data_IF_179897156537
#
_entry.id   IF_179897156537
#
_cell.length_a   1.000
_cell.length_b   1.000
_cell.length_c   1.000
_cell.angle_alpha   90.00
_cell.angle_beta   90.00
_cell.angle_gamma   90.00
#
_symmetry.space_group_name_H-M   'P 1'
#
loop_
_entity.id
_entity.type
_entity.pdbx_description
1 polymer ?
#
# COMPACT_ATOMS: atom_id res chain seq x y z
N UNK A 1 -5.44 -8.75 18.21
CA UNK A 1 -4.49 -8.05 17.44
C UNK A 1 -3.40 -9.34 17.31
N UNK A 2 -3.16 -8.88 19.07
CA UNK A 2 -1.89 -9.48 19.04
C UNK A 2 -1.53 -11.03 18.79
N UNK A 3 -2.80 -12.07 18.86
CA UNK A 3 -2.30 -13.12 18.02
C UNK A 3 -2.18 -13.83 16.72
N UNK A 4 -2.76 -12.64 15.71
CA UNK A 4 -2.32 -12.75 14.62
C UNK A 4 -0.99 -12.33 14.31
N UNK A 5 -0.15 -11.47 14.40
CA UNK A 5 1.06 -10.80 14.46
C UNK A 5 1.72 -11.63 14.96
N UNK A 6 1.78 -12.62 15.94
CA UNK A 6 2.43 -13.16 16.47
C UNK A 6 2.45 -15.13 15.66
N UNK A 7 1.19 -15.07 15.00
CA UNK A 7 1.11 -15.87 13.80
C UNK A 7 1.80 -15.63 12.19
N UNK A 8 1.89 -14.33 12.09
CA UNK A 8 2.43 -13.93 11.33
C UNK A 8 4.30 -14.23 11.27
N UNK A 9 4.71 -14.04 12.61
CA UNK A 9 6.23 -13.79 12.87
C UNK A 9 6.95 -15.32 13.13
N UNK A 10 7.87 -15.46 13.05
CA UNK A 10 8.57 -17.04 13.26
C UNK A 10 8.87 -17.27 14.84
N UNK A 11 9.00 -18.42 15.66
CA UNK A 11 9.20 -18.54 17.15
C UNK A 11 10.82 -18.22 17.50
N UNK A 12 11.41 -17.80 16.22
CA UNK A 12 12.80 -17.18 17.21
C UNK A 12 12.57 -15.64 17.09
N UNK A 13 11.41 -14.60 16.93
CA UNK A 13 11.72 -13.37 17.18
C UNK A 13 10.82 -13.26 18.32
N UNK A 14 11.45 -12.38 19.39
CA UNK A 14 10.56 -11.67 20.65
C UNK A 14 9.57 -10.69 20.43
N UNK A 15 8.55 -10.83 20.69
CA UNK A 15 7.58 -9.84 20.40
C UNK A 15 7.63 -9.07 22.12
N UNK A 16 7.77 -7.33 21.34
CA UNK A 16 7.55 -6.89 22.40
C UNK A 16 6.33 -5.34 22.39
N UNK A 17 5.31 -5.40 22.85
CA UNK A 17 4.23 -4.83 22.78
C UNK A 17 4.43 -3.72 24.01
N UNK A 18 4.42 -2.37 23.12
CA UNK A 18 4.47 -1.57 24.26
C UNK A 18 3.31 -0.27 24.30
N UNK A 19 2.40 -0.43 25.23
CA UNK A 19 0.90 0.73 24.32
C UNK A 19 1.00 1.73 25.91
N UNK A 20 0.84 2.73 25.49
CA UNK A 20 0.13 3.68 26.10
C UNK A 20 -1.11 4.11 26.89
N UNK A 21 -1.52 4.15 28.53
CA UNK A 21 -2.49 3.52 29.24
C UNK A 21 -3.62 4.45 28.43
N UNK A 22 -3.37 6.02 28.01
CA UNK A 22 -4.27 7.33 27.58
C UNK A 22 -4.25 7.64 26.57
N UNK A 23 -3.88 6.62 25.19
CA UNK A 23 -4.22 6.92 23.89
C UNK A 23 -5.12 8.54 23.40
N UNK A 24 -4.64 8.63 22.69
CA UNK A 24 -5.90 9.74 21.47
C UNK A 24 -6.28 9.01 20.72
N UNK A 25 -7.91 9.11 20.42
CA UNK A 25 -8.00 8.27 19.68
C UNK A 25 -7.70 9.35 18.16
N UNK A 26 -7.94 8.14 16.97
CA UNK A 26 -7.69 8.71 15.86
C UNK A 26 -8.97 8.00 14.75
N UNK A 27 -9.08 8.80 13.73
CA UNK A 27 -10.20 8.62 12.43
C UNK A 27 -9.19 8.02 11.41
N UNK A 28 -9.21 6.62 11.57
CA UNK A 28 -8.59 5.58 10.72
C UNK A 28 -9.59 4.11 10.55
N UNK A 29 -9.53 3.66 8.84
CA UNK A 29 -10.64 2.58 8.84
C UNK A 29 -9.42 1.24 9.58
N UNK A 30 -10.43 0.57 10.82
CA UNK A 30 -9.69 -0.26 10.78
C UNK A 30 -9.25 -1.30 10.26
N UNK A 31 -9.64 -1.87 9.41
CA UNK A 31 -8.81 -3.12 8.37
C UNK A 31 -7.60 -2.47 7.91
N UNK A 32 -7.92 -1.35 7.01
CA UNK A 32 -6.35 -0.49 6.82
C UNK A 32 -5.31 -0.72 7.79
N UNK A 33 -5.56 -0.34 9.23
CA UNK A 33 -4.45 -0.24 10.15
C UNK A 33 -3.85 -1.40 10.03
N UNK A 34 -5.08 -2.45 10.73
CA UNK A 34 -4.36 -3.88 10.84
C UNK A 34 -3.66 -4.77 9.39
N UNK A 35 -4.37 -4.59 8.50
CA UNK A 35 -3.01 -4.58 7.47
C UNK A 35 -1.74 -3.84 7.35
N UNK A 36 -1.65 -2.79 7.29
CA UNK A 36 -0.39 -1.94 7.82
C UNK A 36 0.37 -2.31 8.75
N UNK A 37 -0.21 -2.81 9.95
CA UNK A 37 0.43 -3.09 10.57
C UNK A 37 1.10 -4.54 10.34
N UNK A 38 0.13 -5.73 9.47
CA UNK A 38 0.68 -7.01 9.11
C UNK A 38 2.19 -6.84 8.49
N UNK A 39 1.92 -6.33 7.75
CA UNK A 39 2.92 -6.09 6.26
C UNK A 39 3.97 -5.21 7.24
N UNK A 40 4.42 -4.69 8.02
CA UNK A 40 5.46 -4.25 8.74
C UNK A 40 5.62 -5.34 9.59
N UNK A 41 5.02 -6.18 10.30
CA UNK A 41 5.23 -7.25 11.00
C UNK A 41 6.45 -8.07 10.02
N UNK A 42 5.88 -8.73 9.32
CA UNK A 42 5.84 -9.41 8.14
C UNK A 42 7.27 -8.99 7.18
N UNK A 43 7.30 -7.67 6.91
CA UNK A 43 8.56 -7.12 6.35
C UNK A 43 9.79 -7.70 7.58
N UNK A 44 9.76 -6.79 9.34
CA UNK A 44 10.71 -7.09 10.29
C UNK A 44 10.75 -8.48 10.15
N UNK A 45 10.19 -9.43 10.02
CA UNK A 45 10.46 -10.86 9.66
C UNK A 45 11.36 -11.35 9.01
N UNK A 46 11.30 -10.85 7.72
CA UNK A 46 11.58 -11.38 6.99
C UNK A 46 13.60 -10.60 6.81
N UNK A 47 13.72 -9.51 7.51
CA UNK A 47 14.85 -8.56 7.60
C UNK A 47 15.65 -9.34 8.67
N UNK A 48 14.70 -10.58 9.75
CA UNK A 48 15.49 -11.00 11.15
C UNK A 48 15.36 -12.79 10.49
N UNK A 49 16.04 -13.28 9.76
CA UNK A 49 16.50 -14.68 9.35
C UNK A 49 16.89 -15.52 10.38
N UNK A 50 18.05 -14.96 11.43
CA UNK A 50 18.29 -15.56 12.37
C UNK A 50 17.60 -15.65 13.73
N UNK A 51 16.24 -14.63 13.48
CA UNK A 51 16.21 -14.08 14.92
C UNK A 51 16.05 -12.54 15.35
N UNK A 52 15.93 -12.31 16.19
CA UNK A 52 15.58 -11.05 16.56
C UNK A 52 14.47 -10.35 17.81
N UNK A 53 14.44 -9.01 17.40
CA UNK A 53 13.51 -8.43 18.50
C UNK A 53 12.66 -7.83 17.66
N UNK A 54 11.31 -7.93 17.67
CA UNK A 54 10.32 -7.00 17.24
C UNK A 54 9.34 -6.05 17.85
N UNK A 55 9.39 -4.91 18.22
CA UNK A 55 9.26 -3.81 19.14
C UNK A 55 7.97 -3.22 18.26
N UNK A 56 6.41 -3.38 18.83
CA UNK A 56 5.73 -2.15 18.78
C UNK A 56 5.39 -1.45 19.85
N UNK A 57 5.22 -0.40 19.30
CA UNK A 57 5.28 0.73 20.10
C UNK A 57 4.24 1.83 19.71
N UNK A 58 3.21 2.00 21.18
CA UNK A 58 1.91 3.37 20.88
C UNK A 58 2.37 4.27 22.29
N UNK A 59 2.55 5.70 21.41
CA UNK A 59 2.17 6.26 22.24
C UNK A 59 1.54 8.22 21.75
N UNK A 60 1.21 8.88 22.66
CA UNK A 60 0.82 9.84 21.74
C UNK A 60 1.83 10.81 22.22
N UNK A 61 2.37 12.21 20.88
CA UNK A 61 3.58 12.90 20.88
C UNK A 61 2.79 13.84 20.65
N UNK A 62 3.34 14.90 20.81
CA UNK A 62 2.58 16.28 20.23
C UNK A 62 4.31 17.44 19.70
N UNK A 63 3.53 17.24 18.47
CA UNK A 63 5.03 18.15 17.42
C UNK A 63 5.20 19.41 17.87
N UNK A 64 5.77 20.11 18.78
CA UNK A 64 5.73 21.35 19.08
C UNK A 64 7.24 22.39 17.90
N UNK A 65 7.00 23.69 17.74
CA UNK A 65 8.14 24.32 17.21
C UNK A 65 9.31 23.84 17.57
N UNK A 66 9.78 23.40 18.92
CA UNK A 66 11.00 23.10 19.35
C UNK A 66 11.34 21.19 18.85
N UNK A 67 10.40 20.51 18.77
CA UNK A 67 10.64 19.24 18.65
C UNK A 67 10.50 18.87 16.68
N UNK A 68 11.17 20.08 16.20
CA UNK A 68 11.14 20.29 14.29
C UNK A 68 11.41 18.74 13.92
N UNK A 69 10.76 17.87 13.90
CA UNK A 69 11.50 16.50 12.93
C UNK A 69 10.91 16.86 11.70
N UNK A 70 11.98 16.57 10.98
CA UNK A 70 12.20 17.41 9.69
C UNK A 70 11.21 16.85 8.56
N UNK A 71 9.89 17.59 8.45
CA UNK A 71 8.93 17.41 7.64
C UNK A 71 7.76 16.82 8.27
N UNK A 72 7.31 16.94 9.31
CA UNK A 72 6.04 16.72 10.31
C UNK A 72 5.35 18.20 10.37
N UNK A 73 3.78 17.96 10.05
CA UNK A 73 3.38 19.43 10.64
C UNK A 73 3.49 19.41 12.12
N UNK A 74 2.75 21.07 12.64
CA UNK A 74 2.74 21.18 14.28
C UNK A 74 1.55 20.41 14.57
N UNK A 75 1.33 19.68 15.76
CA UNK A 75 0.13 19.23 16.02
C UNK A 75 0.29 17.90 17.10
N UNK A 76 -1.17 17.17 17.41
CA UNK A 76 -1.12 16.11 18.47
C UNK A 76 -1.16 14.80 17.40
N UNK A 77 -0.33 14.02 17.72
CA UNK A 77 -0.21 12.71 17.17
C UNK A 77 -0.90 11.74 17.98
N UNK A 78 -1.03 10.74 17.77
CA UNK A 78 -0.60 9.26 18.20
C UNK A 78 0.18 8.32 17.07
N UNK A 79 1.55 8.18 17.41
CA UNK A 79 2.81 7.55 17.03
C UNK A 79 2.55 6.08 17.29
N UNK A 80 2.47 5.20 16.09
CA UNK A 80 2.63 4.14 16.05
C UNK A 80 4.19 3.35 15.29
N UNK A 81 4.83 2.68 16.36
CA UNK A 81 6.25 2.20 16.26
C UNK A 81 6.84 1.23 15.34
N UNK A 82 6.84 0.22 14.65
CA UNK A 82 7.30 -0.91 14.44
C UNK A 82 8.92 -0.95 14.24
N UNK A 83 9.29 -1.29 15.31
CA UNK A 83 11.28 -1.63 15.17
C UNK A 83 11.38 -3.39 15.15
N UNK A 84 12.20 -3.19 14.45
CA UNK A 84 13.06 -4.94 14.29
C UNK A 84 14.33 -4.15 14.35
N UNK A 85 14.98 -5.41 15.02
CA UNK A 85 16.60 -5.21 14.80
C UNK A 85 17.28 -6.17 13.91
N UNK A 86 16.36 -5.98 12.91
CA UNK A 86 17.01 -7.15 11.79
C UNK A 86 18.47 -6.64 11.18
N UNK A 87 18.11 -7.24 9.56
CA UNK A 87 19.72 -6.79 8.87
C UNK A 87 19.77 -4.95 8.51
N UNK A 88 18.47 -4.09 8.33
CA UNK A 88 18.36 -2.72 7.98
C UNK A 88 18.53 -3.08 6.29
N UNK A 89 18.45 -1.73 6.41
CA UNK A 89 18.57 -0.73 4.58
C UNK A 89 20.03 -0.13 4.52
N UNK A 90 20.38 0.13 3.23
CA UNK A 90 21.06 0.52 2.87
C UNK A 90 20.68 2.15 2.52
N UNK A 91 21.90 3.24 2.43
CA UNK A 91 20.77 4.64 2.18
C UNK A 91 20.38 4.52 1.00
N UNK A 92 20.87 3.98 -0.23
CA UNK A 92 20.13 3.83 -1.35
C UNK A 92 18.42 3.42 -1.71
N UNK A 93 18.57 2.21 -1.00
CA UNK A 93 17.76 1.45 -0.67
C UNK A 93 16.15 2.15 0.13
N UNK A 94 16.97 2.84 1.30
CA UNK A 94 16.22 3.35 2.11
C UNK A 94 15.03 4.27 1.29
N UNK A 95 16.14 5.13 0.65
CA UNK A 95 14.90 6.45 -0.35
C UNK A 95 14.25 5.80 -1.20
N UNK A 96 13.82 4.42 -1.24
CA UNK A 96 12.63 3.61 -2.88
C UNK A 96 12.30 3.02 -1.79
N UNK A 97 12.42 2.98 -0.23
CA UNK A 97 11.33 1.67 0.29
C UNK A 97 10.06 2.21 0.30
N UNK A 98 9.77 3.01 0.06
CA UNK A 98 7.81 3.64 0.14
C UNK A 98 7.77 3.38 -1.70
N UNK A 99 8.46 3.37 -2.65
CA UNK A 99 8.49 3.07 -4.17
C UNK A 99 7.90 1.63 -4.35
N UNK A 100 6.37 2.32 -5.21
CA UNK A 100 5.55 0.87 -5.27
C UNK A 100 6.51 -0.51 -5.95
N UNK A 101 6.41 -1.67 -5.75
CA UNK A 101 7.53 -2.62 -6.89
C UNK A 101 8.65 -2.95 -5.95
N UNK A 102 8.93 -1.67 -5.60
CA UNK A 102 10.63 -2.03 -5.43
C UNK A 102 10.78 -3.10 -3.82
N UNK A 103 11.35 -4.17 -4.15
CA UNK A 103 12.25 -4.94 -3.59
C UNK A 103 13.77 -5.11 -3.55
N UNK A 104 14.31 -5.62 -2.63
CA UNK A 104 15.59 -6.43 -2.62
C UNK A 104 15.20 -7.63 -2.45
N UNK A 105 14.19 -7.95 -2.15
CA UNK A 105 14.04 -9.94 -1.97
C UNK A 105 14.16 -10.58 -3.32
N UNK A 106 14.47 -11.57 -3.11
CA UNK A 106 14.71 -12.65 -4.65
C UNK A 106 13.18 -12.67 -5.13
N UNK A 107 12.99 -13.10 -6.53
CA UNK A 107 12.13 -12.92 -7.17
C UNK A 107 11.10 -14.06 -6.50
N UNK A 108 9.72 -13.57 -6.34
CA UNK A 108 8.82 -14.64 -5.59
C UNK A 108 8.57 -14.62 -4.26
N UNK A 109 9.72 -14.00 -3.36
CA UNK A 109 9.32 -13.24 -2.19
C UNK A 109 9.14 -12.21 -1.16
N UNK A 110 8.16 -11.55 -2.49
CA UNK A 110 7.44 -10.25 -1.82
C UNK A 110 7.29 -9.55 -3.15
N UNK A 111 6.05 -9.15 -2.84
CA UNK A 111 5.50 -8.33 -3.71
C UNK A 111 6.23 -6.91 -4.02
N UNK A 112 6.76 -6.26 -3.02
CA UNK A 112 7.04 -4.88 -3.11
C UNK A 112 6.34 -3.77 -2.93
N UNK A 113 5.07 -4.52 -2.42
CA UNK A 113 4.19 -3.12 -1.89
C UNK A 113 3.56 -2.98 -0.37
N UNK A 114 4.71 -4.18 0.37
CA UNK A 114 3.98 -3.69 1.79
C UNK A 114 3.52 -2.63 2.15
N UNK A 115 5.48 -1.57 2.17
CA UNK A 115 5.74 -0.57 2.61
C UNK A 115 5.02 0.86 1.85
N UNK A 116 4.44 0.51 0.27
CA UNK A 116 3.92 1.62 -0.41
C UNK A 116 2.50 1.84 0.17
N UNK A 117 1.75 0.51 0.17
CA UNK A 117 0.30 -0.01 0.88
C UNK A 117 0.44 0.91 2.54
N UNK A 118 1.23 0.73 2.89
CA UNK A 118 0.88 1.49 4.06
C UNK A 118 1.32 2.67 4.11
N UNK A 119 2.20 3.19 3.24
CA UNK A 119 2.43 4.74 3.47
C UNK A 119 1.38 5.12 2.67
N UNK A 120 0.05 4.62 2.00
CA UNK A 120 -0.59 5.27 0.91
C UNK A 120 -2.03 5.08 2.27
N UNK A 121 -2.27 4.54 2.65
CA UNK A 121 -3.06 4.05 4.32
C UNK A 121 -2.91 5.97 5.07
N UNK A 122 -1.48 5.56 5.49
CA UNK A 122 -1.14 6.63 6.43
C UNK A 122 -1.52 7.63 5.87
N UNK A 123 -1.38 7.95 4.65
CA UNK A 123 -1.64 9.87 3.42
C UNK A 123 -2.97 10.02 3.64
N UNK A 124 -4.01 8.73 3.44
CA UNK A 124 -5.48 8.90 3.11
C UNK A 124 -5.97 9.56 4.69
N UNK A 125 -4.87 8.84 5.87
CA UNK A 125 -5.80 8.97 6.86
C UNK A 125 -4.98 10.27 7.59
N UNK A 126 -4.51 11.45 6.48
CA UNK A 126 -4.34 12.32 6.94
C UNK A 126 -2.89 12.18 8.17
N UNK A 127 -2.09 11.17 8.25
CA UNK A 127 -1.10 10.97 8.84
C UNK A 127 0.41 11.11 8.42
N UNK A 128 1.42 10.58 8.67
CA UNK A 128 2.47 10.61 8.13
C UNK A 128 3.53 9.67 8.53
N UNK A 129 4.57 9.01 8.08
CA UNK A 129 5.56 7.99 7.88
C UNK A 129 6.57 8.40 7.80
N UNK A 130 7.17 7.71 8.37
CA UNK A 130 8.76 7.95 8.60
C UNK A 130 9.45 6.67 9.08
N UNK A 131 10.61 6.62 8.02
CA UNK A 131 11.35 5.36 7.92
C UNK A 131 12.69 5.74 8.72
N UNK A 132 13.14 5.12 9.42
CA UNK A 132 14.93 5.33 9.73
C UNK A 132 15.22 3.32 9.46
N UNK A 133 16.57 3.21 9.20
CA UNK A 133 17.20 1.99 9.05
C UNK A 133 18.70 2.49 8.82
N UNK A 134 19.39 1.46 9.51
CA UNK A 134 20.84 0.98 9.28
C UNK A 134 21.33 -0.33 8.93
N UNK A 135 22.00 -0.35 8.44
CA UNK A 135 22.73 -1.95 7.64
C UNK A 135 23.28 -2.30 9.13
N UNK A 136 22.69 -3.81 9.82
CA UNK A 136 22.65 -4.01 10.32
C UNK A 136 22.42 -3.70 12.10
N UNK A 137 21.71 -2.51 11.57
CA UNK A 137 21.05 -1.95 13.06
C UNK A 137 19.33 -2.33 13.10
N UNK A 138 19.21 -2.66 12.22
CA UNK A 138 17.39 -3.17 11.93
C UNK A 138 16.93 -1.90 11.38
N UNK A 139 15.27 -1.87 10.97
CA UNK A 139 14.51 -0.89 10.48
C UNK A 139 13.42 -0.40 11.83
N UNK A 140 13.28 0.96 11.79
CA UNK A 140 12.07 1.61 12.34
C UNK A 140 11.51 2.36 11.41
N UNK A 141 9.94 1.95 11.79
CA UNK A 141 9.15 2.67 10.66
C UNK A 141 7.93 3.17 11.78
N UNK A 142 7.75 4.62 11.89
CA UNK A 142 6.87 5.72 12.88
C UNK A 142 6.05 6.11 12.15
N UNK A 143 4.67 5.65 11.97
CA UNK A 143 3.60 6.16 11.38
C UNK A 143 2.79 6.93 12.36
N UNK A 144 2.45 8.09 12.24
CA UNK A 144 1.90 9.36 13.05
C UNK A 144 0.67 9.79 12.79
N UNK A 145 -0.14 9.48 13.55
CA UNK A 145 -1.44 9.58 13.35
C UNK A 145 -2.27 10.60 13.88
N UNK A 146 -3.35 11.78 13.06
CA UNK A 146 -3.36 13.38 13.73
C UNK A 146 -4.81 12.71 15.33
N UNK A 147 -4.54 12.97 16.47
CA UNK A 147 -5.61 13.21 17.43
C UNK A 147 -6.91 13.82 16.33
N UNK A 148 -7.79 12.87 16.86
CA UNK A 148 -9.04 12.70 16.51
C UNK A 148 -9.80 13.34 18.01
N UNK A 149 -10.18 14.85 18.01
CA UNK A 149 -10.93 15.74 18.72
C UNK A 149 -12.56 15.50 19.01
N UNK A 150 -13.08 14.62 18.19
CA UNK A 150 -14.68 14.28 18.57
C UNK A 150 -15.37 15.57 17.93
N UNK A 151 -14.49 16.55 17.25
CA UNK A 151 -15.44 17.59 16.67
C UNK A 151 -14.66 18.38 15.50
N UNK A 152 -15.64 17.30 14.24
CA UNK A 152 -16.32 17.86 13.29
C UNK A 152 -17.54 18.88 13.50
N UNK A 153 -17.01 20.03 14.40
CA UNK A 153 -18.10 21.28 13.46
C UNK A 153 -17.94 20.61 12.10
N UNK A 154 -19.06 20.39 11.32
CA UNK A 154 -19.07 20.79 9.87
C UNK A 154 -18.21 21.28 9.70
N UNK A 155 -17.02 20.90 9.19
CA UNK A 155 -15.96 21.19 7.97
C UNK A 155 -17.27 21.64 6.83
N UNK A 156 -17.77 22.80 6.93
CA UNK A 156 -17.99 22.51 5.77
C UNK A 156 -17.39 22.18 4.75
N UNK A 157 -17.89 21.33 4.36
CA UNK A 157 -17.29 20.75 2.52
C UNK A 157 -17.64 21.98 2.06
N UNK A 158 -16.22 22.97 2.23
CA UNK A 158 -15.30 23.03 0.86
C UNK A 158 -15.18 21.99 0.25
N UNK A 159 -16.41 22.22 -1.08
CA UNK A 159 -16.23 21.09 -2.32
C UNK A 159 -14.86 21.19 -2.49
N UNK A 160 -14.13 20.85 -2.14
CA UNK A 160 -13.23 19.80 -3.21
C UNK A 160 -14.37 19.89 -3.60
N UNK A 161 -14.58 20.53 -4.96
CA UNK A 161 -15.75 19.73 -5.70
C UNK A 161 -15.01 18.47 -5.91
N UNK A 162 -16.30 17.29 -5.55
CA UNK A 162 -16.24 15.71 -5.87
C UNK A 162 -15.73 16.50 -7.69
N UNK A 163 -14.72 16.08 -8.15
CA UNK A 163 -14.54 16.56 -9.70
C UNK A 163 -15.76 15.38 -10.12
N UNK A 164 -16.80 16.24 -10.71
CA UNK A 164 -18.18 15.72 -10.95
C UNK A 164 -17.71 14.15 -11.49
N UNK A 165 -17.74 13.39 -11.31
CA UNK A 165 -17.49 11.85 -10.96
C UNK A 165 -17.22 11.87 -12.24
N UNK A 166 -16.04 12.09 -12.65
CA UNK A 166 -15.61 11.84 -14.23
C UNK A 166 -16.16 10.96 -15.27
N UNK A 167 -17.21 11.03 -16.07
CA UNK A 167 -18.19 10.58 -16.66
C UNK A 167 -16.77 10.02 -17.96
N UNK A 168 -16.65 8.87 -18.48
CA UNK A 168 -15.97 8.28 -19.28
C UNK A 168 -17.16 9.09 -20.55
N UNK A 169 -16.35 9.20 -21.99
CA UNK A 169 -16.97 9.69 -22.92
C UNK A 169 -16.91 8.30 -23.38
N UNK A 170 -16.86 7.08 -23.19
CA UNK A 170 -16.64 6.18 -24.05
C UNK A 170 -15.35 5.56 -24.13
N UNK A 171 -14.62 5.67 -22.99
CA UNK A 171 -13.10 5.34 -23.68
C UNK A 171 -13.02 3.54 -23.27
N UNK A 172 -11.66 3.28 -23.79
CA UNK A 172 -12.38 1.46 -23.87
C UNK A 172 -11.09 0.99 -22.87
N UNK A 173 -11.36 0.83 -21.74
CA UNK A 173 -10.44 -0.03 -20.92
C UNK A 173 -10.43 -1.71 -20.77
N UNK A 174 -9.40 -2.11 -20.82
CA UNK A 174 -9.46 -3.99 -20.93
C UNK A 174 -9.06 -4.66 -19.18
N UNK A 175 -10.06 -5.16 -18.51
CA UNK A 175 -9.86 -5.09 -17.27
C UNK A 175 -9.19 -6.72 -17.39
N UNK A 176 -8.08 -7.14 -16.54
CA UNK A 176 -7.90 -8.52 -16.26
C UNK A 176 -7.26 -8.38 -14.90
N UNK A 177 -8.27 -10.10 -14.14
CA UNK A 177 -7.82 -10.32 -12.87
C UNK A 177 -8.58 -11.80 -13.05
N UNK A 178 -7.91 -12.58 -12.38
CA UNK A 178 -7.87 -14.13 -12.14
C UNK A 178 -9.34 -14.46 -11.66
N UNK A 179 -9.45 -13.91 -10.75
CA UNK A 179 -11.17 -13.66 -10.02
C UNK A 179 -12.55 -12.88 -10.55
N UNK A 180 -13.24 -13.86 -11.03
CA UNK A 180 -14.40 -13.52 -12.04
C UNK A 180 -14.75 -12.27 -11.03
N UNK A 181 -15.45 -12.33 -9.75
CA UNK A 181 -16.07 -11.37 -8.61
C UNK A 181 -15.50 -10.07 -8.88
N UNK A 182 -14.31 -9.94 -8.66
CA UNK A 182 -13.82 -8.66 -8.69
C UNK A 182 -13.59 -7.93 -10.44
N UNK A 183 -13.13 -8.95 -11.37
CA UNK A 183 -13.15 -8.57 -12.64
C UNK A 183 -15.04 -7.66 -12.93
N UNK A 184 -15.97 -8.26 -12.53
CA UNK A 184 -17.12 -7.95 -12.54
C UNK A 184 -17.62 -6.83 -12.25
N UNK A 185 -17.22 -6.98 -10.65
CA UNK A 185 -17.29 -6.01 -9.73
C UNK A 185 -16.61 -4.51 -10.49
N UNK A 186 -15.43 -4.27 -11.01
CA UNK A 186 -14.61 -2.99 -11.74
C UNK A 186 -15.50 -3.26 -13.09
N UNK A 187 -16.01 -3.89 -14.01
CA UNK A 187 -16.20 -3.94 -15.08
C UNK A 187 -17.52 -2.85 -14.73
N UNK A 188 -18.39 -3.75 -14.08
CA UNK A 188 -19.89 -3.17 -13.19
C UNK A 188 -19.84 -1.30 -12.96
N UNK A 189 -18.81 -1.10 -12.24
CA UNK A 189 -18.29 0.30 -11.73
C UNK A 189 -17.82 1.29 -13.00
N UNK A 190 -16.88 0.91 -13.41
CA UNK A 190 -16.50 1.91 -15.00
C UNK A 190 -17.67 1.92 -16.10
N UNK A 191 -18.68 1.16 -16.44
CA UNK A 191 -19.36 0.94 -17.19
C UNK A 191 -20.58 2.10 -16.51
N UNK A 192 -21.18 1.54 -15.43
CA UNK A 192 -21.83 2.95 -14.58
C UNK A 192 -21.14 4.46 -14.80
N UNK A 193 -20.10 4.54 -15.05
CA UNK A 193 -19.34 5.41 -15.08
C UNK A 193 -18.88 6.24 -16.47
N UNK A 194 -19.56 5.26 -17.29
CA UNK A 194 -19.50 5.73 -19.05
C UNK A 194 -18.14 5.02 -19.76
N UNK A 195 -17.34 4.53 -19.31
CA UNK A 195 -16.51 3.84 -19.81
C UNK A 195 -16.86 2.45 -21.02
N UNK A 196 -16.40 1.93 -21.64
CA UNK A 196 -16.39 0.64 -22.40
C UNK A 196 -15.07 -0.18 -21.73
N UNK A 197 -16.13 -1.33 -21.15
CA UNK A 197 -15.24 -2.57 -20.56
C UNK A 197 -14.91 -3.57 -21.85
N UNK A 198 -13.89 -4.04 -21.77
CA UNK A 198 -13.68 -5.41 -22.07
C UNK A 198 -12.34 -6.49 -20.81
N UNK A 199 -13.05 -7.55 -20.21
CA UNK A 199 -13.04 -8.44 -19.68
C UNK A 199 -11.81 -9.61 -20.00
N UNK A 200 -10.87 -10.08 -19.74
CA UNK A 200 -10.03 -11.17 -19.68
C UNK A 200 -9.53 -11.50 -18.60
N UNK A 201 -9.54 -13.15 -18.39
CA UNK A 201 -9.55 -13.48 -16.47
C UNK A 201 -7.85 -14.12 -16.90
N UNK A 202 -6.97 -13.71 -17.77
CA UNK A 202 -5.61 -14.40 -17.84
C UNK A 202 -4.73 -13.41 -18.91
N UNK A 203 -3.57 -13.76 -18.61
CA UNK A 203 -2.66 -12.76 -19.37
C UNK A 203 -3.03 -13.25 -20.85
N UNK A 204 -3.28 -14.50 -20.96
CA UNK A 204 -3.53 -15.11 -22.62
C UNK A 204 -4.41 -14.24 -23.33
N UNK A 205 -5.90 -14.91 -22.85
CA UNK A 205 -6.99 -13.87 -23.49
C UNK A 205 -6.51 -12.31 -23.44
N UNK A 206 -6.29 -11.86 -22.49
CA UNK A 206 -6.20 -10.24 -22.57
C UNK A 206 -4.68 -9.80 -23.48
N UNK A 207 -3.62 -10.50 -24.52
CA UNK A 207 -3.11 -10.10 -25.19
C UNK A 207 -3.56 -10.15 -26.80
N UNK A 208 -5.15 -11.42 -26.44
CA UNK A 208 -5.81 -11.72 -27.79
C UNK A 208 -6.46 -10.10 -27.93
N UNK A 209 -6.98 -9.76 -26.99
CA UNK A 209 -7.73 -8.28 -27.16
C UNK A 209 -6.71 -7.12 -27.50
N UNK A 210 -5.40 -7.14 -26.55
CA UNK A 210 -4.73 -6.08 -26.99
C UNK A 210 -4.06 -5.78 -28.53
N UNK A 211 -3.98 -6.76 -28.86
CA UNK A 211 -3.53 -6.87 -30.21
C UNK A 211 -4.34 -7.41 -31.50
N UNK A 212 -5.61 -6.90 -30.96
CA UNK A 212 -6.91 -6.34 -32.05
C UNK A 212 -6.70 -5.15 -32.29
N UNK A 213 -6.84 -4.65 -33.52
CA UNK A 213 -7.12 -3.41 -33.98
C UNK A 213 -8.17 -2.60 -33.19
N UNK A 214 -8.40 -2.77 -32.02
CA UNK A 214 -9.63 -1.86 -31.36
C UNK A 214 -8.83 -0.90 -30.19
N UNK A 215 -10.18 0.55 -30.35
CA UNK A 215 -8.86 1.68 -29.59
C UNK A 215 -8.95 1.11 -28.46
N UNK A 216 -7.89 1.12 -27.54
CA UNK A 216 -7.87 0.65 -25.67
C UNK A 216 -7.12 2.20 -25.49
N UNK A 217 -7.89 2.38 -24.50
CA UNK A 217 -7.28 3.88 -23.53
C UNK A 217 -6.69 3.37 -22.37
N UNK A 218 -6.80 2.60 -21.91
CA UNK A 218 -6.56 1.55 -20.23
C UNK A 218 -6.60 0.54 -20.21
N UNK A 219 -5.83 -0.54 -19.70
CA UNK A 219 -5.10 -1.49 -19.61
C UNK A 219 -5.54 -1.42 -18.23
N UNK A 220 -6.17 -2.16 -17.36
CA UNK A 220 -6.32 -2.41 -15.56
C UNK A 220 -5.84 -3.71 -15.38
N UNK A 221 -5.13 -4.64 -15.17
CA UNK A 221 -4.81 -5.84 -14.41
C UNK A 221 -4.11 -6.10 -13.05
N UNK A 222 -4.60 -6.81 -12.78
CA UNK A 222 -3.87 -7.96 -11.24
C UNK A 222 -2.33 -8.09 -11.61
N UNK A 223 -2.10 -7.05 -10.64
CA UNK A 223 -0.34 -7.98 -10.78
C UNK A 223 0.41 -8.92 -10.78
N UNK A 224 -0.23 -9.66 -9.92
CA UNK A 224 -0.12 -11.28 -9.43
C UNK A 224 -0.98 -12.74 -10.38
N UNK A 225 -1.24 -12.40 -11.68
CA UNK A 225 -2.14 -13.20 -11.93
C UNK A 225 -1.03 -14.60 -12.89
N UNK A 226 -1.98 -15.45 -12.17
CA UNK A 226 -1.75 -16.92 -12.20
C UNK A 226 -0.82 -17.26 -13.67
N UNK A 227 0.17 -18.20 -13.98
CA UNK A 227 -0.03 -18.74 -14.94
C UNK A 227 1.66 -18.29 -15.33
N UNK A 228 1.91 -18.70 -16.55
CA UNK A 228 3.32 -18.46 -17.19
C UNK A 228 3.76 -16.96 -17.41
N UNK A 229 2.87 -16.29 -17.65
CA UNK A 229 2.69 -14.72 -18.01
C UNK A 229 2.30 -13.83 -16.80
N UNK A 230 2.64 -12.86 -16.06
CA UNK A 230 1.92 -12.57 -14.95
C UNK A 230 1.95 -10.91 -15.31
N UNK A 231 0.80 -9.99 -14.62
CA UNK A 231 0.32 -8.81 -15.04
C UNK A 231 1.17 -7.90 -15.48
N UNK A 232 2.61 -8.20 -15.11
CA UNK A 232 3.73 -6.86 -14.98
C UNK A 232 4.19 -7.37 -16.51
N UNK A 233 4.61 -8.97 -16.69
CA UNK A 233 5.30 -9.34 -18.04
C UNK A 233 4.34 -9.16 -19.20
N UNK A 234 3.20 -9.25 -19.06
CA UNK A 234 1.81 -8.80 -19.98
C UNK A 234 2.28 -7.19 -20.40
N UNK A 235 2.05 -6.48 -18.78
CA UNK A 235 1.94 -4.91 -19.51
C UNK A 235 3.17 -4.22 -20.23
N UNK A 236 4.91 -4.76 -19.92
CA UNK A 236 5.38 -4.49 -20.58
C UNK A 236 5.84 -5.29 -22.29
N UNK A 237 5.51 -6.82 -22.43
CA UNK A 237 4.85 -7.21 -23.72
C UNK A 237 3.92 -6.47 -24.02
N UNK A 238 3.25 -5.49 -23.96
CA UNK A 238 2.14 -4.45 -24.72
C UNK A 238 2.71 -3.70 -24.96
N UNK A 239 3.29 -2.96 -23.95
CA UNK A 239 4.25 -1.65 -24.67
C UNK A 239 5.33 -2.00 -25.77
N UNK A 240 5.46 -2.73 -26.21
CA UNK A 240 6.22 -3.03 -27.22
C UNK A 240 5.59 -2.98 -28.90
N UNK A 241 4.30 -3.19 -28.41
CA UNK A 241 3.49 -3.06 -29.75
C UNK A 241 2.03 -1.63 -29.76
N UNK A 242 1.82 -1.31 -28.38
CA UNK A 242 1.41 -0.18 -27.35
C UNK A 242 1.87 0.84 -26.60
N UNK A 243 2.63 1.69 -27.11
CA UNK A 243 3.78 2.55 -26.50
C UNK A 243 3.31 3.29 -25.70
N UNK A 244 2.05 4.02 -26.02
CA UNK A 244 1.18 5.03 -25.60
C UNK A 244 -0.22 4.70 -24.51
N UNK A 245 -0.27 3.18 -24.55
CA UNK A 245 -1.32 2.89 -23.57
C UNK A 245 -1.13 2.87 -22.14
N UNK A 246 -1.76 3.13 -21.58
CA UNK A 246 -1.77 3.87 -20.21
C UNK A 246 -2.22 2.09 -19.14
N UNK A 247 -1.33 1.90 -17.82
CA UNK A 247 -1.31 0.43 -17.46
C UNK A 247 -2.01 1.29 -16.14
N UNK A 248 -2.82 0.80 -15.57
CA UNK A 248 -3.29 0.46 -13.94
C UNK A 248 -3.08 -0.86 -13.57
N UNK A 249 -1.81 -1.00 -12.70
CA UNK A 249 -1.57 -2.42 -11.85
C UNK A 249 -2.70 -1.92 -10.96
N UNK A 250 -3.38 -2.90 -10.24
CA UNK A 250 -4.52 -3.80 -9.17
C UNK A 250 -3.89 -4.51 -8.77
N UNK A 251 -4.33 -4.81 -7.16
CA UNK A 251 -3.65 -5.82 -6.18
C UNK A 251 -4.76 -5.83 -5.07
N UNK A 252 -5.27 -7.18 -5.17
CA UNK A 252 -6.27 -7.34 -3.61
C UNK A 252 -4.94 -8.34 -2.69
N UNK A 253 -4.63 -7.97 -2.09
CA UNK A 253 -4.05 -8.45 -0.25
C UNK A 253 -4.18 -8.18 0.45
#
# INVERSE_FOLDING_TARGET
MEGLIQRAITPNIDLLISESLDQWPVMVDPSQLENALLNLCINSRDSMPSGGQLTIRTQNERIDENAQLSGLPLGDYVLLQVVDTGVGMASDVLKQAFEPFFTTKPTGSGTGLGLSMTYGFVHQSGGHVKITSQVNCGTTVSIYLPRYLGNDLVVESSAVSRPALFSGNGETVVVVDDEQSNRTLICDILNDLGYLTFEAADSRAALKLLRSDMSIDLLITDFGLPGRMNGRQMAEAVQEFRPNLNVLFITGY
#
